data_IF_325383673644
#
_entry.id   IF_325383673644
#
_cell.length_a   1.000
_cell.length_b   1.000
_cell.length_c   1.000
_cell.angle_alpha   90.00
_cell.angle_beta   90.00
_cell.angle_gamma   90.00
#
_symmetry.space_group_name_H-M   'P 1'
#
loop_
_entity.id
_entity.type
_entity.pdbx_description
1 polymer ?
#
# COMPACT_ATOMS: atom_id res chain seq x y z
N UNK A 1 -3.54 -26.54 -3.33
CA UNK A 1 -4.39 -25.15 -3.16
C UNK A 1 -3.69 -24.20 -3.64
N UNK A 2 -2.45 -23.49 -3.65
CA UNK A 2 -1.59 -22.42 -3.93
C UNK A 2 -1.80 -22.97 -5.39
N UNK A 3 -1.01 -23.97 -6.34
CA UNK A 3 -1.06 -23.91 -7.65
C UNK A 3 -2.49 -24.04 -8.05
N UNK A 4 -3.35 -24.07 -7.52
CA UNK A 4 -4.88 -24.16 -8.30
C UNK A 4 -5.21 -23.08 -8.09
N UNK A 5 -5.26 -22.10 -7.18
CA UNK A 5 -5.05 -20.30 -7.46
C UNK A 5 -4.02 -19.27 -8.48
N UNK A 6 -3.01 -20.47 -8.32
CA UNK A 6 -1.79 -19.60 -9.55
C UNK A 6 -2.61 -20.00 -10.82
N UNK A 7 -3.35 -21.41 -10.82
CA UNK A 7 -3.80 -21.21 -12.58
C UNK A 7 -4.78 -20.96 -12.76
N UNK A 8 -5.60 -20.49 -11.93
CA UNK A 8 -6.70 -19.39 -12.30
C UNK A 8 -6.29 -18.06 -12.36
N UNK A 9 -5.45 -17.49 -11.87
CA UNK A 9 -4.39 -16.54 -11.94
C UNK A 9 -3.65 -16.39 -13.29
N UNK A 10 -3.14 -16.89 -13.92
CA UNK A 10 -2.51 -17.39 -15.06
C UNK A 10 -3.37 -17.54 -16.20
N UNK A 11 -4.44 -18.14 -15.69
CA UNK A 11 -5.45 -18.14 -17.06
C UNK A 11 -6.50 -16.82 -17.43
N UNK A 12 -6.14 -15.78 -16.54
CA UNK A 12 -6.44 -14.37 -17.00
C UNK A 12 -5.88 -13.64 -17.99
N UNK A 13 -4.02 -14.17 -18.20
CA UNK A 13 -3.36 -13.52 -18.90
C UNK A 13 -3.85 -13.30 -20.24
N UNK A 14 -3.52 -12.73 -20.69
CA UNK A 14 -3.91 -12.16 -22.55
C UNK A 14 -5.28 -12.51 -22.94
N UNK A 15 -5.84 -12.03 -21.72
CA UNK A 15 -7.38 -12.15 -21.96
C UNK A 15 -8.01 -10.85 -21.54
N UNK A 16 -9.60 -11.05 -21.17
CA UNK A 16 -10.09 -9.80 -20.79
C UNK A 16 -10.81 -10.15 -19.15
N UNK A 17 -10.40 -11.34 -19.53
CA UNK A 17 -10.98 -12.03 -17.29
C UNK A 17 -10.58 -11.46 -16.52
N UNK A 18 -11.17 -10.47 -15.30
CA UNK A 18 -10.09 -10.04 -14.25
C UNK A 18 -10.03 -11.28 -12.56
N UNK A 19 -8.72 -11.01 -12.51
CA UNK A 19 -8.23 -11.97 -11.55
C UNK A 19 -9.51 -12.00 -10.18
N UNK A 20 -9.57 -10.91 -9.58
CA UNK A 20 -10.46 -10.84 -8.70
C UNK A 20 -11.89 -11.95 -8.79
N UNK A 21 -12.14 -11.52 -10.24
CA UNK A 21 -13.62 -12.31 -10.78
C UNK A 21 -13.65 -13.99 -11.12
N UNK A 22 -12.49 -13.90 -11.33
CA UNK A 22 -11.85 -15.53 -11.73
C UNK A 22 -11.44 -16.59 -10.32
N UNK A 23 -11.67 -15.58 -9.12
CA UNK A 23 -10.57 -16.35 -8.14
C UNK A 23 -11.99 -16.17 -6.94
N UNK A 24 -13.03 -15.74 -7.21
CA UNK A 24 -13.88 -15.87 -6.47
C UNK A 24 -15.11 -15.69 -6.69
N UNK A 25 -15.70 -15.34 -8.06
CA UNK A 25 -16.68 -15.26 -8.78
C UNK A 25 -17.56 -14.02 -8.11
N UNK A 26 -18.88 -13.51 -8.76
CA UNK A 26 -19.56 -12.68 -8.20
C UNK A 26 -20.40 -13.65 -6.92
N UNK A 27 -21.58 -12.73 -6.64
CA UNK A 27 -22.47 -13.34 -5.02
C UNK A 27 -23.07 -14.09 -5.88
N UNK A 28 -23.87 -15.26 -5.37
CA UNK A 28 -24.52 -16.66 -5.91
C UNK A 28 -25.89 -16.16 -6.25
N UNK A 29 -26.33 -14.92 -5.82
CA UNK A 29 -27.52 -14.76 -6.32
C UNK A 29 -27.68 -13.19 -7.35
N UNK A 30 -26.37 -13.39 -8.07
CA UNK A 30 -26.12 -12.21 -9.11
C UNK A 30 -25.93 -12.88 -10.33
N UNK A 31 -26.81 -12.64 -11.39
CA UNK A 31 -26.54 -12.64 -13.04
C UNK A 31 -25.46 -11.65 -13.24
N UNK A 32 -25.11 -12.29 -14.51
CA UNK A 32 -24.38 -11.15 -15.31
C UNK A 32 -25.29 -9.74 -15.93
N UNK A 33 -25.93 -10.17 -15.75
CA UNK A 33 -27.59 -8.75 -16.44
C UNK A 33 -27.56 -8.00 -15.28
N UNK A 34 -27.80 -8.57 -13.78
CA UNK A 34 -27.05 -7.79 -12.30
C UNK A 34 -26.47 -6.93 -12.11
N UNK A 35 -25.31 -7.50 -12.46
CA UNK A 35 -23.96 -7.08 -12.11
C UNK A 35 -23.58 -6.11 -13.80
N UNK A 36 -24.56 -5.60 -14.54
CA UNK A 36 -23.51 -4.84 -15.66
C UNK A 36 -24.61 -3.83 -15.20
N UNK A 37 -25.84 -3.81 -14.30
CA UNK A 37 -26.29 -2.98 -13.91
C UNK A 37 -25.65 -1.98 -12.22
N UNK A 38 -25.82 -2.53 -11.73
CA UNK A 38 -25.10 -2.29 -10.30
C UNK A 38 -23.85 -2.42 -10.29
N UNK A 39 -22.95 -2.54 -11.25
CA UNK A 39 -21.41 -2.69 -11.22
C UNK A 39 -20.51 -2.20 -10.39
N UNK A 40 -20.63 -1.50 -9.95
CA UNK A 40 -19.73 -0.14 -9.16
C UNK A 40 -20.25 -0.37 -7.75
N UNK A 41 -21.21 -0.93 -7.06
CA UNK A 41 -21.96 -1.33 -5.60
C UNK A 41 -21.59 -2.43 -5.62
N UNK A 42 -21.52 -3.37 -6.62
CA UNK A 42 -21.05 -4.55 -6.69
C UNK A 42 -19.98 -4.77 -6.46
N UNK A 43 -18.87 -4.13 -7.11
CA UNK A 43 -17.27 -4.34 -7.01
C UNK A 43 -17.23 -3.62 -5.29
N UNK A 44 -17.48 -2.55 -4.94
CA UNK A 44 -17.75 -1.66 -3.85
C UNK A 44 -17.49 -2.90 -2.62
N UNK A 45 -19.05 -3.17 -2.98
CA UNK A 45 -19.42 -4.40 -1.52
C UNK A 45 -18.99 -5.71 -1.80
N UNK A 46 -18.29 -6.37 -2.52
CA UNK A 46 -18.00 -7.50 -2.86
C UNK A 46 -16.20 -8.14 -3.13
N UNK A 47 -15.83 -6.84 -3.70
CA UNK A 47 -14.23 -6.56 -3.72
C UNK A 47 -13.24 -5.45 -3.38
N UNK A 48 -14.18 -4.92 -2.30
CA UNK A 48 -13.60 -3.60 -1.67
C UNK A 48 -12.83 -2.20 -2.12
N UNK A 49 -13.03 -2.56 -3.88
CA UNK A 49 -12.53 -1.61 -4.41
C UNK A 49 -13.27 -1.19 -6.14
N UNK A 50 -12.96 -0.01 -6.23
CA UNK A 50 -13.48 0.29 -7.69
C UNK A 50 -14.37 -0.56 -8.48
N UNK A 51 -13.03 -1.01 -8.94
CA UNK A 51 -13.09 -2.08 -10.37
C UNK A 51 -12.17 -3.55 -9.97
N UNK A 52 -12.13 -4.64 -10.74
CA UNK A 52 -11.08 -5.46 -10.48
C UNK A 52 -9.65 -5.07 -11.21
N UNK A 53 -9.21 -5.99 -10.92
CA UNK A 53 -7.58 -5.96 -11.38
C UNK A 53 -7.07 -6.73 -12.79
N UNK A 54 -6.83 -6.26 -13.84
CA UNK A 54 -5.93 -7.41 -15.16
C UNK A 54 -5.12 -8.08 -14.59
N UNK A 55 -4.27 -9.37 -15.37
CA UNK A 55 -3.53 -9.66 -14.97
C UNK A 55 -1.85 -8.92 -15.05
N UNK A 56 -2.00 -7.68 -15.98
CA UNK A 56 -1.00 -7.07 -16.47
C UNK A 56 -0.80 -5.90 -15.44
N UNK A 57 -1.74 -5.75 -14.76
CA UNK A 57 -1.77 -4.22 -13.56
C UNK A 57 -1.75 -5.50 -12.28
N UNK A 58 -1.93 -6.62 -12.45
CA UNK A 58 -1.61 -7.31 -10.91
C UNK A 58 -0.33 -8.10 -10.83
N UNK A 59 1.12 -7.47 -10.65
CA UNK A 59 2.33 -8.43 -10.60
C UNK A 59 1.95 -9.89 -9.74
N UNK A 60 2.68 -10.78 -9.50
CA UNK A 60 2.67 -11.86 -9.39
C UNK A 60 4.10 -12.65 -9.07
N UNK A 61 3.91 -12.80 -7.62
CA UNK A 61 5.10 -13.80 -7.49
C UNK A 61 4.77 -14.97 -6.82
N UNK A 62 4.96 -16.39 -6.60
CA UNK A 62 4.40 -17.19 -5.65
C UNK A 62 5.69 -18.62 -5.39
N UNK A 63 5.41 -18.68 -4.55
CA UNK A 63 5.96 -20.40 -3.54
C UNK A 63 5.03 -21.60 -3.49
N UNK A 64 5.61 -22.21 -2.85
CA UNK A 64 4.43 -23.84 -2.59
C UNK A 64 3.98 -23.48 -1.20
N UNK A 65 3.83 -22.14 -1.07
CA UNK A 65 3.10 -22.18 0.67
C UNK A 65 2.55 -20.78 0.32
N UNK A 66 2.76 -20.00 -0.49
CA UNK A 66 2.29 -18.41 -0.52
C UNK A 66 1.93 -17.79 -2.57
N UNK A 67 1.27 -16.67 -2.31
CA UNK A 67 0.84 -16.30 -3.27
C UNK A 67 0.70 -14.82 -2.87
N UNK A 68 2.08 -14.00 -3.83
CA UNK A 68 2.00 -12.14 -3.38
C UNK A 68 1.42 -11.36 -4.80
N UNK A 69 0.05 -10.85 -4.52
CA UNK A 69 0.06 -10.28 -5.51
C UNK A 69 0.33 -8.76 -5.01
N UNK A 70 0.04 -8.04 -6.44
CA UNK A 70 0.65 -6.47 -6.35
C UNK A 70 -0.31 -6.20 -7.38
N UNK A 71 -1.68 -5.64 -6.60
CA UNK A 71 -2.76 -4.80 -7.74
C UNK A 71 -2.82 -3.44 -7.29
N UNK A 72 -2.84 -2.57 -8.52
CA UNK A 72 -3.18 -1.33 -8.38
C UNK A 72 -4.81 -1.40 -8.31
N UNK A 73 -5.34 -0.82 -6.97
CA UNK A 73 -6.45 -0.83 -6.72
C UNK A 73 -7.06 0.46 -6.87
N UNK A 74 -8.36 0.72 -6.94
CA UNK A 74 -8.88 2.33 -7.01
C UNK A 74 -9.25 2.42 -5.67
N UNK A 75 -8.94 3.60 -5.22
CA UNK A 75 -10.17 4.18 -3.91
C UNK A 75 -9.15 3.75 -2.34
N UNK A 76 -9.54 2.27 -2.63
CA UNK A 76 -9.95 1.57 -1.76
C UNK A 76 -8.62 0.54 -1.60
N UNK A 77 -8.55 -0.66 -0.31
CA UNK A 77 -7.89 -1.66 -0.72
C UNK A 77 -8.65 -2.57 -0.91
N UNK A 78 -8.51 -3.85 -1.31
CA UNK A 78 -9.21 -4.66 -1.76
C UNK A 78 -9.61 -5.78 -0.46
N UNK A 79 -10.15 -5.51 0.37
CA UNK A 79 -10.45 -6.32 1.96
C UNK A 79 -11.15 -7.06 1.89
N UNK A 80 -12.73 -6.76 1.54
CA UNK A 80 -13.63 -7.63 0.99
C UNK A 80 -13.56 -8.35 -0.23
N UNK A 81 -12.34 -8.49 -1.42
CA UNK A 81 -12.08 -9.41 -2.02
C UNK A 81 -11.30 -10.40 -1.05
N UNK A 82 -10.34 -10.08 -0.26
CA UNK A 82 -9.43 -11.33 0.33
C UNK A 82 -10.12 -11.93 1.63
N UNK A 83 -11.46 -11.27 2.32
CA UNK A 83 -12.53 -11.29 2.73
C UNK A 83 -12.94 -12.54 2.52
N UNK A 84 -13.77 -12.32 1.13
CA UNK A 84 -14.57 -13.49 0.15
C UNK A 84 -13.37 -14.43 0.05
N UNK A 85 -12.26 -14.16 -0.32
CA UNK A 85 -11.39 -15.57 -0.90
C UNK A 85 -10.97 -16.19 0.26
N UNK A 86 -11.11 -16.32 1.77
CA UNK A 86 -10.82 -16.48 2.96
C UNK A 86 -12.10 -17.37 3.26
N UNK A 87 -13.47 -16.93 3.07
CA UNK A 87 -14.55 -17.77 2.90
C UNK A 87 -14.88 -18.65 2.29
N UNK A 88 -14.35 -18.53 0.92
CA UNK A 88 -14.54 -19.64 0.05
C UNK A 88 -13.36 -20.73 0.18
N UNK A 89 -12.21 -20.57 0.27
CA UNK A 89 -10.92 -21.64 0.37
C UNK A 89 -10.51 -22.01 1.59
N UNK A 90 -10.97 -22.74 2.53
CA UNK A 90 -10.19 -23.74 3.73
C UNK A 90 -8.95 -23.56 3.49
N UNK A 91 -8.21 -23.04 5.14
CA UNK A 91 -6.63 -23.06 5.06
C UNK A 91 -5.99 -22.44 4.36
N UNK A 92 -6.56 -20.80 4.03
CA UNK A 92 -6.03 -19.96 3.58
C UNK A 92 -6.18 -18.43 4.67
N UNK A 93 -4.83 -18.46 4.56
CA UNK A 93 -5.21 -17.06 5.68
C UNK A 93 -4.39 -15.92 4.50
N UNK A 94 -5.50 -14.73 4.42
CA UNK A 94 -4.63 -13.80 3.50
C UNK A 94 -3.63 -12.43 4.32
N UNK A 95 -3.13 -11.76 4.17
CA UNK A 95 -2.60 -10.75 4.68
C UNK A 95 -2.22 -9.42 3.55
N UNK A 96 -2.38 -8.23 3.87
CA UNK A 96 -2.60 -7.35 2.78
C UNK A 96 -1.36 -6.18 3.74
N UNK A 97 -0.72 -5.38 2.61
CA UNK A 97 -0.37 -3.93 3.35
C UNK A 97 -0.59 -2.90 2.01
N UNK A 98 -1.38 -2.18 2.37
CA UNK A 98 -2.11 -0.84 1.43
C UNK A 98 -1.19 0.26 1.78
N UNK A 99 -1.22 1.28 0.56
CA UNK A 99 -0.72 2.77 0.59
C UNK A 99 -1.31 3.69 -0.38
N UNK A 100 -1.33 5.02 0.15
CA UNK A 100 -1.78 5.37 -0.68
C UNK A 100 -1.59 7.63 -0.96
N UNK A 101 -0.73 7.57 -1.22
CA UNK A 101 0.14 8.81 -0.87
C UNK A 101 -0.61 10.07 -1.30
N UNK A 102 -1.28 10.30 -2.08
CA UNK A 102 -2.05 11.11 -2.17
C UNK A 102 -2.92 11.99 -1.46
N UNK A 103 -4.17 10.84 -0.69
CA UNK A 103 -4.63 10.73 0.17
C UNK A 103 -4.32 10.99 1.45
N UNK A 104 -2.98 10.01 1.46
CA UNK A 104 -1.70 10.15 2.83
C UNK A 104 -2.47 9.28 4.01
N UNK A 105 -2.35 8.04 3.40
CA UNK A 105 -2.78 6.72 4.21
C UNK A 105 -2.23 5.47 4.06
N UNK A 106 -2.05 4.69 5.25
CA UNK A 106 -1.21 3.50 4.70
C UNK A 106 -1.77 2.25 5.79
N UNK A 107 -1.51 0.75 5.49
CA UNK A 107 -2.06 -0.05 6.34
C UNK A 107 -1.50 -1.20 6.74
N UNK A 108 -2.02 -2.01 7.09
CA UNK A 108 -2.45 -3.88 6.78
C UNK A 108 -3.44 -4.13 7.49
N UNK A 109 -3.83 -5.16 6.58
CA UNK A 109 -4.91 -6.24 7.32
C UNK A 109 -4.79 -7.84 7.53
N UNK A 110 -5.37 -8.44 8.39
CA UNK A 110 -4.83 -9.62 8.22
C UNK A 110 -6.00 -10.39 8.26
N UNK A 111 -6.01 -11.40 7.45
CA UNK A 111 -8.08 -12.27 7.73
C UNK A 111 -7.94 -13.43 7.78
N UNK A 112 -8.00 -14.32 8.42
CA UNK A 112 -7.94 -15.81 8.76
C UNK A 112 -9.39 -16.24 9.52
N UNK A 113 -9.27 -17.67 9.78
CA UNK A 113 -10.39 -18.34 10.39
C UNK A 113 -9.78 -18.78 11.79
N UNK A 114 -10.91 -18.43 12.91
CA UNK A 114 -10.27 -18.68 14.34
C UNK A 114 -10.68 -19.98 14.65
N UNK A 115 -10.48 -20.38 16.19
CA UNK A 115 -10.51 -21.65 15.97
C UNK A 115 -12.09 -22.56 16.05
N UNK A 116 -12.86 -20.85 16.15
CA UNK A 116 -14.45 -21.88 15.92
C UNK A 116 -14.72 -21.58 14.54
N UNK A 117 -13.99 -21.03 13.61
CA UNK A 117 -14.16 -20.94 11.66
C UNK A 117 -15.04 -19.98 11.75
N UNK A 118 -14.85 -18.76 12.62
CA UNK A 118 -15.33 -17.81 12.23
C UNK A 118 -14.15 -16.86 11.60
N UNK A 119 -14.43 -15.91 10.78
CA UNK A 119 -13.46 -14.71 9.64
C UNK A 119 -13.46 -13.80 10.31
N UNK A 120 -11.93 -13.28 11.02
CA UNK A 120 -11.21 -12.62 11.63
C UNK A 120 -10.75 -11.20 11.03
N UNK A 121 -11.27 -10.05 10.76
CA UNK A 121 -10.60 -9.22 10.28
C UNK A 121 -9.95 -8.14 10.81
N UNK A 122 -8.03 -8.63 11.12
CA UNK A 122 -7.57 -7.62 12.03
C UNK A 122 -6.69 -6.55 10.64
N UNK A 123 -7.66 -5.65 11.41
CA UNK A 123 -6.89 -3.70 10.09
C UNK A 123 -6.30 -3.10 11.50
N UNK A 124 -5.35 -2.31 10.84
CA UNK A 124 -4.57 -1.50 11.24
C UNK A 124 -4.28 -0.38 10.23
N UNK A 125 -4.27 0.92 10.69
CA UNK A 125 -4.60 2.13 9.62
C UNK A 125 -3.46 3.07 9.92
N UNK A 126 -2.61 3.71 9.85
CA UNK A 126 -1.38 4.70 10.02
C UNK A 126 -1.58 5.38 8.63
N UNK A 127 -1.39 6.64 8.85
CA UNK A 127 -0.44 8.21 8.42
C UNK A 127 0.36 7.42 7.34
N UNK A 128 0.65 7.77 6.08
CA UNK A 128 0.97 7.92 4.72
C UNK A 128 2.67 7.03 5.15
N UNK A 129 3.15 8.06 6.07
CA UNK A 129 4.50 7.96 6.54
C UNK A 129 5.30 7.34 7.49
N UNK A 130 4.13 7.35 8.23
CA UNK A 130 4.25 6.15 9.54
C UNK A 130 4.08 4.83 9.06
N UNK A 131 3.44 4.45 8.13
CA UNK A 131 3.23 3.30 7.90
C UNK A 131 3.96 2.65 6.59
N UNK A 132 4.31 3.31 5.89
CA UNK A 132 5.53 2.87 5.16
C UNK A 132 6.64 2.94 6.10
N UNK A 133 7.20 3.63 7.11
CA UNK A 133 8.26 2.92 7.74
C UNK A 133 8.32 2.15 8.42
N UNK A 134 7.09 1.71 9.00
CA UNK A 134 7.16 0.78 9.96
C UNK A 134 6.60 -0.76 8.79
N UNK A 135 6.08 -0.69 7.93
CA UNK A 135 5.55 -1.60 6.59
C UNK A 135 6.95 -1.78 5.84
N UNK A 136 7.18 -0.80 5.56
CA UNK A 136 7.70 -0.81 4.14
C UNK A 136 9.57 -0.41 4.14
N UNK A 137 10.10 -0.38 5.24
CA UNK A 137 11.22 -0.08 5.80
C UNK A 137 12.03 0.32 4.18
N UNK A 138 12.49 -0.57 3.52
CA UNK A 138 13.32 -0.44 2.45
C UNK A 138 12.68 0.43 1.56
N UNK A 139 11.05 0.40 1.38
CA UNK A 139 10.75 1.57 0.51
C UNK A 139 10.76 2.91 1.14
N UNK A 140 10.43 2.83 2.31
CA UNK A 140 11.04 3.98 3.03
C UNK A 140 12.66 5.26 3.05
N UNK A 141 13.40 3.92 3.03
CA UNK A 141 14.83 4.54 2.81
C UNK A 141 15.28 4.97 1.28
N UNK A 142 14.91 3.93 0.55
CA UNK A 142 15.11 4.07 -1.04
C UNK A 142 14.46 5.17 -1.55
N UNK A 143 13.22 5.34 -1.35
CA UNK A 143 12.39 6.17 -2.05
C UNK A 143 11.88 7.09 -1.72
N UNK A 144 10.72 7.00 -1.06
CA UNK A 144 10.43 7.97 -0.11
C UNK A 144 10.96 9.23 0.43
N UNK A 145 12.36 8.32 1.20
CA UNK A 145 12.85 9.69 2.28
C UNK A 145 13.61 10.49 1.09
N UNK A 146 14.17 9.97 -0.21
CA UNK A 146 14.41 11.58 -0.96
C UNK A 146 13.41 12.57 -1.41
N UNK A 147 12.37 11.68 -1.66
CA UNK A 147 11.00 12.50 -2.02
C UNK A 147 10.84 13.50 -1.01
N UNK A 148 11.26 13.27 0.28
CA UNK A 148 10.25 14.00 1.24
C UNK A 148 11.45 15.09 1.10
N UNK A 149 13.04 14.82 1.36
CA UNK A 149 14.35 15.21 1.68
C UNK A 149 13.92 16.46 -0.01
N UNK A 150 13.50 16.22 -1.08
CA UNK A 150 13.57 17.08 -1.92
C UNK A 150 12.31 18.16 -1.79
N UNK A 151 11.02 17.87 -1.10
CA UNK A 151 10.22 18.76 -1.03
C UNK A 151 10.23 19.70 -0.10
N UNK A 152 10.81 19.02 0.97
CA UNK A 152 11.44 20.00 2.33
C UNK A 152 12.30 20.73 2.24
N UNK A 153 13.04 21.18 0.66
CA UNK A 153 14.13 21.71 0.31
C UNK A 153 13.64 23.48 0.69
N UNK A 154 12.31 23.46 0.19
CA UNK A 154 11.74 24.83 0.04
C UNK A 154 11.11 25.13 1.22
N UNK A 155 10.86 24.66 2.25
CA UNK A 155 9.98 24.59 3.03
C UNK A 155 11.38 25.50 4.39
N UNK A 156 12.31 24.49 4.54
CA UNK A 156 13.64 24.98 5.41
C UNK A 156 14.30 25.95 5.03
N UNK A 157 14.30 26.14 3.61
CA UNK A 157 15.33 27.38 3.22
C UNK A 157 13.96 28.92 2.91
N UNK A 158 12.98 28.50 2.69
CA UNK A 158 11.47 30.02 2.59
C UNK A 158 11.89 30.75 3.73
N UNK A 159 12.56 30.63 5.05
CA UNK A 159 12.80 32.21 6.02
C UNK A 159 14.05 32.71 5.72
N UNK A 160 14.95 31.94 4.80
CA UNK A 160 15.88 33.05 4.28
C UNK A 160 15.67 33.92 2.87
N UNK A 161 14.52 34.72 3.32
CA UNK A 161 14.20 35.78 1.88
C UNK A 161 14.67 36.76 1.62
N UNK A 162 15.79 37.34 2.80
CA UNK A 162 16.63 38.68 2.27
C UNK A 162 17.71 38.28 1.56
N UNK A 163 18.48 37.28 1.49
CA UNK A 163 20.15 37.29 0.93
C UNK A 163 19.87 36.34 -0.29
N UNK A 164 20.20 37.13 -1.84
CA UNK A 164 20.29 36.26 -2.89
C UNK A 164 21.42 35.22 -2.95
N UNK A 165 22.29 34.72 -2.18
CA UNK A 165 23.59 34.00 -2.21
C UNK A 165 23.40 32.66 -2.44
N UNK A 166 23.55 32.34 -3.84
CA UNK A 166 23.23 31.23 -4.20
C UNK A 166 24.02 29.63 -3.01
N UNK A 167 24.95 29.95 -2.95
CA UNK A 167 25.82 29.55 -2.05
C UNK A 167 25.95 29.59 -0.68
N UNK A 168 24.44 29.47 0.04
CA UNK A 168 24.13 29.12 1.29
C UNK A 168 23.90 28.11 1.83
N UNK A 169 24.92 27.47 2.54
CA UNK A 169 24.68 26.23 3.64
C UNK A 169 23.60 26.25 4.24
N UNK A 170 22.42 25.29 4.29
CA UNK A 170 20.90 25.16 4.97
C UNK A 170 21.55 24.79 6.58
N UNK A 171 20.92 25.50 7.50
CA UNK A 171 21.24 26.00 8.85
C UNK A 171 20.93 24.27 9.28
N UNK A 172 22.49 23.61 9.98
CA UNK A 172 21.60 22.55 10.94
C UNK A 172 20.57 22.23 11.39
N UNK A 173 20.54 23.45 12.09
CA UNK A 173 19.42 23.47 13.31
C UNK A 173 18.11 23.11 12.88
N UNK A 174 17.87 24.23 11.54
CA UNK A 174 16.51 23.56 10.64
C UNK A 174 16.33 22.67 10.30
N UNK A 175 17.38 21.83 9.66
CA UNK A 175 16.85 20.41 9.63
C UNK A 175 16.76 19.44 10.71
N UNK A 176 17.35 19.81 11.64
CA UNK A 176 17.23 19.21 13.19
C UNK A 176 15.61 19.50 13.42
N UNK A 177 15.24 20.75 13.73
CA UNK A 177 13.57 21.18 13.51
C UNK A 177 12.91 20.32 12.83
N UNK A 178 13.08 20.45 11.80
CA UNK A 178 12.43 19.45 10.48
C UNK A 178 12.08 18.23 10.79
N UNK A 179 13.36 17.27 10.91
CA UNK A 179 13.33 16.33 11.36
C UNK A 179 12.58 15.75 12.66
N UNK A 180 12.57 16.34 13.76
CA UNK A 180 11.71 16.39 15.18
C UNK A 180 10.33 16.28 14.69
N UNK A 181 9.96 17.48 13.87
CA UNK A 181 8.76 17.26 13.91
C UNK A 181 7.65 16.86 12.67
N UNK A 182 8.76 16.27 11.69
CA UNK A 182 8.07 15.23 10.95
C UNK A 182 8.11 13.86 10.47
N UNK A 183 9.18 13.20 11.63
CA UNK A 183 9.17 12.14 11.91
C UNK A 183 9.97 11.60 13.36
N UNK A 184 8.40 12.06 13.97
CA UNK A 184 8.11 11.50 15.36
C UNK A 184 7.93 10.08 15.77
N UNK A 185 7.46 9.59 14.66
CA UNK A 185 7.32 7.73 14.47
C UNK A 185 8.60 7.02 14.10
N UNK A 186 9.72 7.57 13.98
CA UNK A 186 10.71 7.04 13.94
C UNK A 186 11.61 6.56 15.13
N UNK A 187 12.25 5.57 15.05
CA UNK A 187 13.66 5.35 16.60
C UNK A 187 14.85 6.62 16.06
N UNK A 188 15.26 6.79 17.63
CA UNK A 188 16.27 7.74 17.63
C UNK A 188 17.71 7.37 16.73
N UNK A 189 17.90 6.29 16.32
CA UNK A 189 18.74 5.96 15.70
C UNK A 189 18.45 6.54 14.29
N UNK A 190 17.47 5.73 13.77
CA UNK A 190 17.01 6.08 12.27
C UNK A 190 16.93 7.65 12.20
N UNK A 191 16.70 8.68 13.11
CA UNK A 191 16.52 10.04 13.32
C UNK A 191 17.89 10.52 12.79
N UNK A 192 19.09 10.05 13.44
CA UNK A 192 20.39 10.50 13.31
C UNK A 192 20.65 10.16 11.85
N UNK A 193 20.22 8.52 11.27
CA UNK A 193 20.51 8.51 9.80
C UNK A 193 19.73 9.21 8.71
N UNK A 194 18.31 10.10 9.31
CA UNK A 194 17.47 11.16 8.53
C UNK A 194 18.21 11.96 8.44
N UNK A 195 18.50 13.26 9.60
CA UNK A 195 19.11 13.99 9.64
C UNK A 195 20.79 14.19 8.42
N UNK A 196 21.62 13.20 8.59
CA UNK A 196 22.78 12.74 8.12
C UNK A 196 22.38 13.00 6.41
N UNK A 197 21.23 12.44 5.91
CA UNK A 197 21.28 12.39 5.19
C UNK A 197 20.72 13.26 4.36
N UNK A 198 19.46 14.23 4.89
CA UNK A 198 18.89 15.55 4.69
C UNK A 198 20.45 16.74 4.47
N UNK A 199 21.47 16.31 5.85
CA UNK A 199 22.35 17.76 5.31
C UNK A 199 23.65 17.20 4.35
N UNK A 200 23.77 15.57 3.62
CA UNK A 200 24.57 15.19 2.56
C UNK A 200 23.62 16.22 1.74
N UNK A 201 21.90 15.72 1.48
CA UNK A 201 21.27 16.10 -0.13
C UNK A 201 21.06 17.47 -0.16
N UNK A 202 20.77 18.29 1.12
CA UNK A 202 20.72 19.66 0.81
C UNK A 202 21.61 20.51 0.72
N UNK A 203 22.67 19.95 1.04
CA UNK A 203 24.33 20.93 0.89
C UNK A 203 25.14 20.63 -0.06
N UNK A 204 24.89 19.35 -1.21
CA UNK A 204 25.40 19.07 -2.38
C UNK A 204 24.78 20.28 -3.69
#
# INVERSE_FOLDING_TARGET
MISTLVRVIESTKDTEDKVFESLIGYPDHMTKSDYDKDWYDTNIGWFGTKWDVSYDTCNMDYDETEIRLYPDTAWSPPIEFLTNLVKQYDGIEAYIFYSEGGVGFSGETKIYRDENGDIIVDDSEYPYLEGIYLLYKELFWNSELESIIDSARDEITSDDEEDEDEDKKIDEAKIIEYVNENFGFVTDEDKETIIKQFKEELND
#
